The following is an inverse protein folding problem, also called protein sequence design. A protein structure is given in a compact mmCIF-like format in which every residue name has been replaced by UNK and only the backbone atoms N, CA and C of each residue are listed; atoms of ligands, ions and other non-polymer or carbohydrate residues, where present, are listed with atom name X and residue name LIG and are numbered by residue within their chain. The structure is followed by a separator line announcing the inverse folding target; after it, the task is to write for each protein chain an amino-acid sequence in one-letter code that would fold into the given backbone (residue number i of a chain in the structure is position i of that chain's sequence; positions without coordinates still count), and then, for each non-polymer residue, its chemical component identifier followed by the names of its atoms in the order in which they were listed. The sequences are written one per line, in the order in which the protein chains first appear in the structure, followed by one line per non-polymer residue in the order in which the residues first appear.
data_IF_781472133108
#
_entry.id   IF_781472133108
#
_cell.length_a   1.000
_cell.length_b   1.000
_cell.length_c   1.000
_cell.angle_alpha   90.00
_cell.angle_beta   90.00
_cell.angle_gamma   90.00
#
_symmetry.space_group_name_H-M   'P 1'
#
loop_
_entity.id
_entity.type
_entity.pdbx_description
1 polymer ?
#
# COMPACT_ATOMS: atom_id res chain seq x y z
N UNK A 1 -13.00 -23.46 -24.47
CA UNK A 1 -13.50 -22.86 -23.11
C UNK A 1 -13.78 -24.22 -22.47
N UNK A 2 -12.88 -24.62 -21.65
CA UNK A 2 -12.96 -26.40 -21.06
C UNK A 2 -13.67 -25.91 -19.77
N UNK A 3 -14.93 -26.92 -19.47
CA UNK A 3 -15.09 -26.97 -18.50
C UNK A 3 -14.54 -27.29 -17.09
N UNK A 4 -13.85 -27.65 -17.40
CA UNK A 4 -12.80 -28.10 -16.04
C UNK A 4 -12.18 -27.14 -15.65
N UNK A 5 -12.07 -25.40 -16.17
CA UNK A 5 -11.72 -24.18 -15.42
C UNK A 5 -12.59 -23.72 -15.12
N UNK A 6 -13.87 -23.76 -15.48
CA UNK A 6 -14.95 -23.27 -14.61
C UNK A 6 -15.53 -23.64 -13.50
N UNK A 7 -15.32 -24.89 -12.86
CA UNK A 7 -15.35 -26.11 -11.89
C UNK A 7 -14.45 -25.54 -10.74
N UNK A 8 -12.95 -25.09 -11.31
CA UNK A 8 -11.80 -24.19 -10.24
C UNK A 8 -12.13 -23.30 -9.90
N UNK A 9 -13.02 -22.08 -10.96
CA UNK A 9 -13.26 -20.99 -10.21
C UNK A 9 -13.76 -21.11 -9.41
N UNK A 10 -15.18 -21.65 -9.97
CA UNK A 10 -16.72 -21.89 -8.61
C UNK A 10 -15.84 -21.94 -7.17
N UNK A 11 -14.94 -22.73 -6.94
CA UNK A 11 -14.50 -23.27 -5.80
C UNK A 11 -13.63 -21.85 -5.63
N UNK A 12 -13.28 -20.93 -5.67
CA UNK A 12 -12.49 -19.87 -5.21
C UNK A 12 -13.96 -18.64 -4.66
N UNK A 13 -15.15 -19.04 -5.25
CA UNK A 13 -16.00 -18.07 -5.04
C UNK A 13 -17.12 -18.68 -3.71
N UNK A 14 -17.04 -20.44 -3.97
CA UNK A 14 -17.24 -21.41 -2.80
C UNK A 14 -16.93 -21.23 -1.33
N UNK A 15 -17.20 -20.53 -0.16
CA UNK A 15 -16.98 -20.43 0.88
C UNK A 15 -16.67 -21.77 1.73
N UNK A 16 -15.84 -21.68 2.17
CA UNK A 16 -15.43 -23.09 3.17
C UNK A 16 -14.84 -24.29 2.42
N UNK A 17 -14.39 -23.84 0.94
CA UNK A 17 -13.67 -24.63 0.31
C UNK A 17 -12.01 -24.80 0.24
N UNK A 18 -11.36 -25.98 1.27
CA UNK A 18 -10.21 -25.96 0.81
C UNK A 18 -9.40 -26.52 -0.48
N UNK A 19 -8.86 -25.38 -0.80
CA UNK A 19 -7.97 -25.81 -2.06
C UNK A 19 -6.30 -26.52 -1.99
N UNK A 20 -5.77 -27.12 -2.27
CA UNK A 20 -4.68 -27.71 -2.22
C UNK A 20 -3.40 -27.70 -2.78
N UNK A 21 -3.91 -26.82 -4.33
CA UNK A 21 -3.08 -26.28 -5.02
C UNK A 21 -4.15 -25.52 -6.01
N UNK A 22 -3.42 -24.28 -6.21
CA UNK A 22 -3.94 -23.25 -7.18
C UNK A 22 -2.91 -23.36 -9.00
N UNK A 23 -4.46 -23.90 -9.89
CA UNK A 23 -4.00 -24.23 -10.98
C UNK A 23 -4.63 -23.07 -12.36
N UNK A 24 -3.86 -22.72 -12.98
CA UNK A 24 -3.86 -21.49 -13.84
C UNK A 24 -3.79 -22.16 -15.16
N UNK A 25 -5.01 -21.57 -15.99
CA UNK A 25 -4.90 -21.86 -17.69
C UNK A 25 -3.94 -21.00 -18.57
N UNK A 26 -2.97 -21.31 -18.23
CA UNK A 26 -1.79 -20.75 -18.71
C UNK A 26 -1.74 -19.22 -18.35
N UNK A 27 -0.13 -18.42 -19.05
CA UNK A 27 -0.19 -17.10 -18.64
C UNK A 27 -1.13 -15.89 -18.47
N UNK A 28 -2.03 -15.99 -19.51
CA UNK A 28 -3.09 -15.24 -18.98
C UNK A 28 -3.95 -14.82 -17.60
N UNK A 29 -4.61 -16.03 -17.96
CA UNK A 29 -5.44 -16.42 -16.46
C UNK A 29 -4.50 -16.44 -15.19
N UNK A 30 -2.85 -16.89 -15.58
CA UNK A 30 -2.53 -16.53 -14.52
C UNK A 30 -2.06 -15.03 -13.86
N UNK A 31 -1.94 -14.07 -14.84
CA UNK A 31 -1.47 -13.09 -14.99
C UNK A 31 -2.52 -11.80 -14.36
N UNK A 32 -4.00 -12.19 -15.34
CA UNK A 32 -4.96 -10.92 -14.29
C UNK A 32 -6.49 -12.09 -14.86
N UNK A 33 -7.40 -11.44 -13.98
CA UNK A 33 -8.51 -12.24 -14.18
C UNK A 33 -9.85 -11.08 -13.87
N UNK A 34 -10.66 -11.29 -14.86
CA UNK A 34 -11.83 -10.48 -14.96
C UNK A 34 -12.92 -11.16 -14.11
N UNK A 35 -13.81 -11.39 -13.49
CA UNK A 35 -15.34 -11.96 -12.94
C UNK A 35 -16.30 -10.62 -12.97
N UNK A 36 -17.45 -11.37 -12.93
CA UNK A 36 -18.49 -10.68 -12.63
C UNK A 36 -19.18 -10.14 -11.20
N UNK A 37 -19.10 -8.93 -11.24
CA UNK A 37 -19.51 -7.67 -10.36
C UNK A 37 -20.18 -8.33 -9.40
N UNK A 38 -21.36 -8.66 -9.85
CA UNK A 38 -22.99 -9.30 -9.52
C UNK A 38 -22.41 -10.50 -8.04
N UNK A 39 -21.45 -11.09 -8.33
CA UNK A 39 -20.83 -12.11 -7.66
C UNK A 39 -20.03 -11.47 -6.27
N UNK A 40 -19.34 -10.56 -6.51
CA UNK A 40 -18.92 -9.62 -5.26
C UNK A 40 -19.62 -8.85 -4.87
N UNK A 41 -20.79 -8.35 -5.24
CA UNK A 41 -22.00 -7.43 -5.31
C UNK A 41 -22.80 -8.34 -3.84
N UNK A 42 -22.77 -9.96 -4.27
CA UNK A 42 -23.48 -10.66 -3.34
C UNK A 42 -22.69 -11.14 -2.18
N UNK A 43 -21.57 -10.84 -1.91
CA UNK A 43 -20.89 -11.57 -1.22
C UNK A 43 -20.17 -10.41 -0.56
N UNK A 44 -19.97 -9.41 -1.06
CA UNK A 44 -18.87 -7.83 -0.20
C UNK A 44 -19.24 -6.83 -0.54
N UNK A 45 -20.59 -6.87 -0.65
CA UNK A 45 -20.53 -5.17 -1.44
C UNK A 45 -20.33 -3.93 -1.10
N UNK A 46 -19.34 -3.83 0.61
CA UNK A 46 -18.55 -2.79 1.01
C UNK A 46 -17.01 -3.20 0.47
N UNK A 47 -16.66 -4.23 0.24
CA UNK A 47 -15.24 -4.14 -0.85
C UNK A 47 -15.80 -3.57 -2.03
N UNK A 48 -16.37 -4.00 -2.33
CA UNK A 48 -16.96 -3.60 -4.33
C UNK A 48 -16.90 -2.16 -3.91
N UNK A 49 -17.52 -1.21 -3.04
CA UNK A 49 -17.33 0.43 -2.96
C UNK A 49 -16.37 0.59 -2.49
N UNK A 50 -15.34 0.01 -1.36
CA UNK A 50 -13.89 0.59 -1.50
C UNK A 50 -13.37 0.06 -2.48
N UNK A 51 -13.27 -0.67 -3.84
CA UNK A 51 -12.44 -1.07 -4.71
C UNK A 51 -12.56 0.44 -5.86
N UNK A 52 -14.04 0.81 -5.78
CA UNK A 52 -14.69 2.18 -6.46
C UNK A 52 -13.89 3.49 -6.13
N UNK A 53 -13.81 3.21 -4.89
CA UNK A 53 -13.43 4.30 -3.96
C UNK A 53 -11.83 4.76 -4.54
N UNK A 54 -10.92 3.90 -4.27
CA UNK A 54 -9.74 4.05 -5.33
C UNK A 54 -9.64 3.75 -6.44
N UNK A 55 -10.59 3.30 -7.29
CA UNK A 55 -10.48 3.72 -8.79
C UNK A 55 -10.71 4.42 -9.26
N UNK A 56 -11.82 5.09 -8.68
CA UNK A 56 -12.03 6.87 -8.33
C UNK A 56 -10.68 7.72 -8.42
N UNK A 57 -10.16 7.35 -7.16
CA UNK A 57 -9.10 8.36 -6.77
C UNK A 57 -7.78 8.29 -7.58
N UNK A 58 -7.28 6.92 -8.29
CA UNK A 58 -6.55 6.45 -9.00
C UNK A 58 -6.63 7.76 -9.88
N UNK A 59 -7.64 7.53 -11.00
CA UNK A 59 -7.93 8.06 -12.33
C UNK A 59 -8.12 9.75 -12.14
N UNK A 60 -8.82 10.01 -10.20
CA UNK A 60 -8.76 11.67 -10.26
C UNK A 60 -7.02 11.97 -9.97
N UNK A 61 -6.30 11.41 -9.29
CA UNK A 61 -4.95 11.84 -9.19
C UNK A 61 -4.08 11.89 -10.37
N UNK A 62 -4.21 10.70 -11.38
CA UNK A 62 -3.92 10.70 -12.82
C UNK A 62 -4.67 11.81 -13.85
N UNK A 63 -5.40 12.55 -13.74
CA UNK A 63 -6.01 13.31 -14.13
C UNK A 63 -5.66 14.40 -13.79
N UNK A 64 -5.23 14.49 -12.38
CA UNK A 64 -4.05 15.84 -11.35
C UNK A 64 -2.97 15.96 -12.18
N UNK A 65 -2.15 14.79 -12.17
CA UNK A 65 -0.98 15.01 -12.70
C UNK A 65 -0.84 15.07 -14.44
N UNK A 66 -1.63 14.70 -14.80
CA UNK A 66 -1.57 14.97 -16.43
C UNK A 66 -1.98 16.35 -16.96
N UNK A 67 -2.71 17.11 -16.33
CA UNK A 67 -3.17 18.22 -16.20
C UNK A 67 -2.39 19.28 -16.04
N UNK A 68 -1.84 19.19 -14.75
CA UNK A 68 -0.56 20.17 -14.18
C UNK A 68 1.18 19.62 -15.06
N UNK A 69 1.03 19.03 -15.43
CA UNK A 69 2.51 18.19 -16.29
C UNK A 69 3.29 18.38 -15.48
N UNK A 70 4.59 18.67 -15.81
CA UNK A 70 6.13 18.68 -15.40
C UNK A 70 6.41 17.24 -14.47
N UNK A 71 6.96 17.67 -13.27
CA UNK A 71 6.94 15.98 -12.48
C UNK A 71 5.87 15.45 -11.72
N UNK A 72 4.82 15.58 -12.21
CA UNK A 72 3.69 14.79 -11.24
C UNK A 72 3.27 14.25 -11.86
N UNK A 73 2.97 13.63 -13.72
CA UNK A 73 3.13 12.64 -13.86
C UNK A 73 4.08 11.34 -13.48
N UNK A 74 5.37 11.74 -13.63
CA UNK A 74 6.35 10.59 -12.92
C UNK A 74 6.04 10.60 -11.41
N UNK A 75 5.90 11.60 -10.53
CA UNK A 75 5.69 10.85 -9.19
C UNK A 75 4.49 10.22 -9.27
N UNK A 76 3.35 10.22 -9.68
CA UNK A 76 2.15 9.63 -10.19
C UNK A 76 2.71 7.78 -10.26
N UNK A 77 3.25 7.81 -11.59
CA UNK A 77 3.49 6.55 -11.88
C UNK A 77 5.10 5.86 -10.83
N UNK A 78 5.52 6.85 -10.30
CA UNK A 78 6.80 6.33 -9.42
C UNK A 78 5.88 5.72 -8.23
N UNK A 79 4.76 6.28 -7.70
CA UNK A 79 3.71 5.66 -6.54
C UNK A 79 3.54 4.03 -7.34
N UNK A 80 2.98 3.96 -8.27
CA UNK A 80 2.45 3.00 -8.66
C UNK A 80 3.64 1.36 -9.17
N UNK A 81 4.75 2.41 -9.52
CA UNK A 81 5.74 1.43 -9.38
C UNK A 81 6.45 1.17 -8.17
N UNK A 82 6.14 1.61 -7.23
CA UNK A 82 6.77 1.62 -5.64
C UNK A 82 5.75 0.38 -5.08
N UNK A 83 4.62 1.15 -5.42
CA UNK A 83 3.37 -0.21 -5.09
C UNK A 83 3.44 -1.42 -5.43
N UNK A 84 4.17 -1.84 -6.58
CA UNK A 84 4.71 -3.15 -7.33
C UNK A 84 5.69 -3.50 -6.76
N UNK A 85 6.68 -2.70 -6.21
CA UNK A 85 8.02 -3.42 -5.86
C UNK A 85 7.32 -4.02 -3.99
N UNK A 86 6.51 -2.96 -3.51
CA UNK A 86 6.33 -3.33 -2.12
C UNK A 86 5.56 -4.37 -2.00
N UNK A 87 4.55 -4.41 -3.20
CA UNK A 87 3.65 -5.85 -2.81
C UNK A 87 4.68 -7.03 -3.66
N UNK A 88 5.14 -7.26 -4.61
CA UNK A 88 5.77 -7.95 -5.16
C UNK A 88 6.99 -8.90 -4.16
N UNK A 89 7.74 -7.89 -3.27
CA UNK A 89 8.81 -8.14 -1.66
C UNK A 89 7.67 -9.53 -1.15
N UNK A 90 6.51 -8.75 -0.75
CA UNK A 90 5.27 -9.41 0.12
C UNK A 90 5.11 -11.16 -0.12
N UNK A 91 5.11 -11.12 -1.48
CA UNK A 91 4.73 -12.41 -2.48
C UNK A 91 5.64 -12.92 -2.57
N UNK A 92 6.42 -12.87 -2.66
CA UNK A 92 7.68 -13.29 -3.04
C UNK A 92 8.24 -14.02 -2.04
N UNK A 93 8.41 -13.33 -0.81
CA UNK A 93 9.39 -13.68 0.70
C UNK A 93 8.33 -14.51 1.43
N UNK A 94 8.48 -15.93 1.80
CA UNK A 94 7.62 -16.34 2.89
C UNK A 94 7.64 -15.65 3.96
N UNK A 95 8.33 -15.15 4.78
CA UNK A 95 8.80 -14.44 6.05
C UNK A 95 7.87 -13.17 5.82
N UNK A 96 7.30 -12.73 4.67
CA UNK A 96 6.80 -11.27 4.74
C UNK A 96 5.39 -11.29 4.17
N UNK A 97 4.99 -12.99 3.18
CA UNK A 97 3.86 -13.25 2.96
C UNK A 97 2.60 -13.62 4.50
N UNK A 98 2.03 -12.32 5.07
CA UNK A 98 1.45 -12.05 6.13
C UNK A 98 0.27 -11.47 5.62
N UNK A 99 -0.34 -11.25 4.91
CA UNK A 99 -2.10 -10.55 4.40
C UNK A 99 -2.27 -11.55 2.93
N UNK A 100 -3.62 -11.65 3.43
CA UNK A 100 -4.11 -12.18 2.30
C UNK A 100 -5.97 -11.18 1.50
N UNK A 101 -5.85 -11.13 0.41
CA UNK A 101 -7.01 -10.17 0.21
C UNK A 101 -8.23 -10.97 -0.58
N UNK A 102 -9.16 -10.70 -0.21
CA UNK A 102 -10.28 -11.08 -0.57
C UNK A 102 -10.24 -11.01 -2.07
N UNK A 103 -11.17 -12.10 -2.83
CA UNK A 103 -11.55 -11.64 -4.18
C UNK A 103 -11.61 -10.99 -4.65
N UNK A 104 -11.24 -9.98 -6.07
CA UNK A 104 -12.09 -8.91 -6.46
C UNK A 104 -12.41 -8.80 -8.09
N UNK A 105 -13.34 -8.07 -8.06
CA UNK A 105 -13.74 -8.50 -9.76
C UNK A 105 -12.82 -8.28 -10.88
N UNK A 106 -11.23 -7.34 -10.28
CA UNK A 106 -10.32 -7.48 -11.03
C UNK A 106 -8.99 -7.75 -10.57
N UNK A 107 -8.38 -8.75 -10.59
CA UNK A 107 -7.27 -9.58 -9.72
C UNK A 107 -6.28 -9.62 -10.51
N UNK A 108 -5.04 -9.50 -10.01
CA UNK A 108 -3.58 -9.83 -10.70
C UNK A 108 -3.00 -10.80 -10.01
N UNK A 109 -1.68 -11.19 -10.81
CA UNK A 109 -0.14 -11.68 -10.66
C UNK A 109 -1.20 -13.08 -9.62
N UNK A 110 -2.08 -13.90 -10.48
CA UNK A 110 -1.92 -15.91 -9.06
C UNK A 110 -3.10 -15.04 -8.37
N UNK A 111 -4.39 -14.23 -8.59
CA UNK A 111 -5.10 -14.01 -7.53
C UNK A 111 -4.83 -13.28 -6.38
N UNK A 112 -3.42 -12.95 -6.35
CA UNK A 112 -3.30 -12.14 -5.32
C UNK A 112 -2.87 -10.41 -5.16
N UNK A 113 -3.01 -9.97 -6.20
CA UNK A 113 -2.84 -8.50 -6.30
C UNK A 113 -4.06 -7.80 -6.90
N UNK A 114 -5.12 -7.71 -5.84
CA UNK A 114 -6.26 -6.39 -6.86
C UNK A 114 -6.16 -6.06 -7.12
N UNK A 115 -6.90 -4.69 -8.21
CA UNK A 115 -6.17 -3.62 -9.29
C UNK A 115 -6.55 -2.48 -8.21
N UNK A 116 -7.50 -2.15 -7.07
CA UNK A 116 -7.53 -1.39 -6.59
C UNK A 116 -6.26 -1.15 -5.52
N UNK A 117 -5.78 -2.63 -5.29
CA UNK A 117 -4.14 -1.96 -4.64
C UNK A 117 -2.90 -0.89 -5.04
N UNK A 118 -3.46 -1.52 -6.56
CA UNK A 118 -1.98 -0.85 -7.44
C UNK A 118 -2.29 0.04 -7.56
N UNK A 119 -3.82 0.78 -7.19
CA UNK A 119 -3.83 2.45 -7.43
C UNK A 119 -4.10 2.87 -5.97
N UNK A 120 -3.90 2.30 -5.39
CA UNK A 120 -3.84 2.97 -3.55
C UNK A 120 -2.41 3.80 -3.70
N UNK A 121 -1.63 3.18 -3.98
CA UNK A 121 -0.49 3.80 -3.57
C UNK A 121 -0.23 5.02 -4.19
N UNK A 122 -0.89 5.48 -5.54
CA UNK A 122 -1.41 6.93 -5.59
C UNK A 122 -2.46 7.46 -5.10
N UNK A 123 -3.11 7.04 -4.19
CA UNK A 123 -3.91 7.52 -3.54
C UNK A 123 -3.50 8.03 -2.33
N UNK A 124 -2.71 7.20 -1.75
CA UNK A 124 -2.26 7.64 -0.70
C UNK A 124 -1.13 8.74 -0.55
N UNK A 125 -0.14 8.23 -1.48
CA UNK A 125 1.58 8.75 -1.31
C UNK A 125 1.20 10.23 -2.39
N UNK A 126 0.31 10.01 -3.42
CA UNK A 126 0.12 11.29 -4.14
C UNK A 126 -0.67 12.30 -3.48
N UNK A 127 -2.02 12.63 -3.45
CA UNK A 127 -2.63 12.74 -2.39
C UNK A 127 -1.90 13.85 -1.72
N UNK A 128 -1.00 12.66 -0.27
CA UNK A 128 0.31 13.38 0.54
C UNK A 128 0.92 14.04 0.02
N UNK A 129 1.85 14.01 -0.70
CA UNK A 129 2.86 14.69 -1.74
C UNK A 129 2.42 16.13 -2.25
N UNK A 130 1.21 16.24 -2.90
CA UNK A 130 0.46 17.25 -2.78
C UNK A 130 0.42 18.20 -1.77
N UNK A 131 -0.21 17.44 -0.66
CA UNK A 131 -0.99 18.22 0.62
C UNK A 131 0.57 18.52 1.38
N UNK A 132 1.43 18.21 1.38
CA UNK A 132 2.81 18.25 1.78
C UNK A 132 3.61 19.38 1.47
N UNK A 133 3.61 19.56 0.29
CA UNK A 133 4.56 20.36 -1.24
C UNK A 133 3.07 22.07 -0.70
N UNK A 134 1.80 21.97 -0.28
CA UNK A 134 1.81 23.25 -0.25
C UNK A 134 2.22 23.89 1.17
N UNK A 135 2.60 23.17 2.11
CA UNK A 135 3.06 23.25 3.37
C UNK A 135 4.33 23.90 3.36
N UNK A 136 4.77 23.77 2.47
CA UNK A 136 6.41 24.54 1.72
C UNK A 136 7.10 23.92 2.61
N UNK A 137 7.03 23.07 3.21
CA UNK A 137 8.50 22.41 4.71
C UNK A 137 9.56 22.36 3.45
N UNK A 138 10.77 22.32 4.83
CA UNK A 138 12.18 22.22 3.94
C UNK A 138 12.34 20.71 3.50
N UNK A 139 13.00 20.92 2.62
CA UNK A 139 13.13 19.86 1.69
C UNK A 139 13.42 18.28 2.94
N UNK A 140 14.76 18.34 4.18
CA UNK A 140 14.82 17.50 4.83
C UNK A 140 13.17 16.95 5.45
N UNK A 141 12.11 17.69 5.71
CA UNK A 141 11.00 17.69 6.69
C UNK A 141 10.35 17.14 5.80
N UNK A 142 9.68 17.43 4.71
CA UNK A 142 8.79 17.29 3.83
C UNK A 142 8.30 15.87 3.84
N UNK A 143 9.55 14.72 3.69
CA UNK A 143 9.10 13.32 3.67
C UNK A 143 8.69 13.06 4.82
N UNK A 144 8.60 13.22 5.99
CA UNK A 144 8.00 12.70 7.21
C UNK A 144 6.38 13.50 7.54
N UNK A 145 6.41 14.73 6.78
CA UNK A 145 4.89 15.02 6.39
C UNK A 145 3.96 14.32 5.62
N UNK A 146 4.88 13.36 4.27
CA UNK A 146 4.11 13.07 3.69
C UNK A 146 3.85 11.54 4.17
N UNK A 147 4.90 11.09 5.21
CA UNK A 147 4.71 9.73 5.40
C UNK A 147 3.62 10.13 6.97
N UNK A 148 3.30 10.99 7.49
CA UNK A 148 1.74 11.08 8.24
C UNK A 148 0.82 11.46 7.92
N UNK A 149 0.91 12.24 6.47
CA UNK A 149 -0.64 12.07 5.57
C UNK A 149 -0.73 10.90 5.31
N UNK A 150 0.12 9.91 4.85
CA UNK A 150 -0.39 8.85 4.46
C UNK A 150 -0.78 7.67 5.31
N UNK A 151 -0.40 7.90 6.46
CA UNK A 151 -1.58 7.49 7.69
C UNK A 151 -2.56 8.13 8.01
N UNK A 152 -2.93 9.11 8.20
CA UNK A 152 -3.80 9.62 8.06
C UNK A 152 -5.18 9.46 6.83
N UNK A 153 -4.36 9.35 5.40
CA UNK A 153 -5.48 8.81 4.20
C UNK A 153 -6.02 7.18 4.68
N UNK A 154 -5.24 6.58 5.21
CA UNK A 154 -5.15 5.44 5.39
C UNK A 154 -5.78 4.71 6.31
N UNK A 155 -5.99 5.38 7.34
CA UNK A 155 -6.53 4.53 8.97
C UNK A 155 -7.67 4.45 8.66
N UNK A 156 -8.76 5.07 7.82
CA UNK A 156 -9.75 4.69 7.68
C UNK A 156 -10.24 3.73 6.70
N UNK A 157 -9.26 3.46 5.77
CA UNK A 157 -9.71 2.02 5.29
C UNK A 157 -8.97 0.91 5.42
N UNK A 158 -7.76 1.56 5.99
CA UNK A 158 -7.41 -0.24 7.07
C UNK A 158 -8.14 -0.72 7.98
N UNK A 159 -8.38 0.65 8.75
CA UNK A 159 -9.14 -0.23 10.32
C UNK A 159 -10.99 -1.00 9.46
N UNK A 160 -11.43 -0.09 8.89
CA UNK A 160 -13.01 -0.69 8.30
C UNK A 160 -13.30 -1.77 7.56
N UNK A 161 -11.47 -2.15 6.49
CA UNK A 161 -11.45 -3.28 5.62
C UNK A 161 -11.16 -4.17 6.51
N UNK A 162 -10.64 -4.34 7.03
CA UNK A 162 -10.04 -5.35 7.87
C UNK A 162 -11.81 -6.44 8.90
N UNK A 163 -11.89 -5.02 9.14
CA UNK A 163 -12.97 -5.25 10.02
C UNK A 163 -14.30 -5.80 9.11
N UNK A 164 -14.46 -5.52 7.84
CA UNK A 164 -15.14 -6.11 6.82
C UNK A 164 -14.03 -7.57 5.80
N UNK A 165 -13.22 -7.93 6.57
CA UNK A 165 -12.53 -9.01 5.47
C UNK A 165 -12.27 -8.62 4.27
N UNK A 166 -12.15 -7.64 4.00
CA UNK A 166 -11.51 -7.07 2.43
C UNK A 166 -10.02 -7.85 2.45
N UNK A 167 -9.25 -7.73 3.12
CA UNK A 167 -8.16 -8.67 3.67
C UNK A 167 -8.01 -9.26 5.04
N UNK A 168 -7.45 -9.97 5.42
CA UNK A 168 -7.08 -10.54 6.85
C UNK A 168 -5.16 -10.70 7.13
N UNK A 169 -4.98 -10.35 7.91
CA UNK A 169 -3.34 -10.65 8.30
C UNK A 169 -3.17 -12.08 8.52
N UNK A 170 -2.13 -12.26 9.10
CA UNK A 170 -1.32 -13.62 9.73
C UNK A 170 -1.67 -13.48 11.22
N UNK A 171 -2.57 -13.99 11.84
CA UNK A 171 -2.82 -14.15 13.11
C UNK A 171 -1.84 -14.56 14.36
N UNK A 172 -0.97 -15.26 13.83
CA UNK A 172 0.28 -15.69 15.11
C UNK A 172 1.65 -15.13 14.50
N UNK A 173 1.63 -14.23 13.38
CA UNK A 173 2.55 -13.77 13.15
C UNK A 173 3.31 -12.80 14.28
N UNK A 174 4.36 -12.69 14.96
CA UNK A 174 4.64 -11.91 16.46
C UNK A 174 4.96 -10.62 15.38
N UNK A 175 5.65 -10.48 14.54
CA UNK A 175 6.15 -8.96 14.32
C UNK A 175 4.58 -7.66 13.79
N UNK A 176 3.41 -8.74 13.73
CA UNK A 176 2.00 -8.30 13.34
C UNK A 176 1.12 -8.59 14.75
N UNK A 177 1.56 -9.03 15.42
CA UNK A 177 0.88 -9.47 16.56
C UNK A 177 -0.35 -8.62 16.73
N UNK A 178 0.47 -7.39 17.72
CA UNK A 178 -0.17 -6.15 18.54
C UNK A 178 -0.85 -5.47 16.98
N UNK A 179 -2.11 -4.99 17.86
CA UNK A 179 -3.23 -5.21 16.86
C UNK A 179 -3.91 -3.53 17.37
N UNK A 180 -4.33 -2.58 16.14
CA UNK A 180 -5.73 -1.90 17.02
C UNK A 180 -6.88 -1.79 15.76
N UNK A 181 -7.78 -1.85 16.47
CA UNK A 181 -8.77 -2.67 15.47
C UNK A 181 -8.61 -3.69 14.60
N UNK A 182 -7.63 -4.74 15.09
CA UNK A 182 -7.14 -5.55 14.26
C UNK A 182 -6.59 -5.61 13.02
N UNK A 183 -5.95 -4.21 12.89
CA UNK A 183 -4.82 -3.99 12.34
C UNK A 183 -3.71 -3.93 12.72
N UNK A 184 -2.69 -4.56 12.40
CA UNK A 184 -1.50 -4.55 13.19
C UNK A 184 -0.50 -3.22 13.10
N UNK A 185 -0.31 -2.56 14.21
CA UNK A 185 0.51 -1.48 14.56
C UNK A 185 1.78 -0.93 13.50
N UNK A 186 1.90 -2.04 12.77
CA UNK A 186 3.18 -2.24 11.93
C UNK A 186 2.33 -1.57 10.49
N UNK A 187 1.69 -2.10 10.03
CA UNK A 187 0.74 -1.38 9.06
C UNK A 187 1.32 -0.23 8.96
N UNK A 188 0.72 0.62 10.08
CA UNK A 188 0.76 1.95 10.65
C UNK A 188 2.19 2.67 10.36
N UNK A 189 2.98 1.73 10.69
CA UNK A 189 4.65 2.13 10.95
C UNK A 189 5.43 2.03 8.94
N UNK A 190 4.99 1.11 8.62
CA UNK A 190 5.42 0.68 7.12
C UNK A 190 4.75 1.68 6.50
N UNK A 191 3.76 2.58 6.62
CA UNK A 191 2.99 3.39 5.32
C UNK A 191 3.39 4.37 5.78
N UNK A 192 3.85 5.12 7.00
CA UNK A 192 4.46 6.09 7.53
C UNK A 192 5.97 6.18 7.04
N UNK A 193 6.87 4.93 7.12
CA UNK A 193 8.26 5.16 6.74
C UNK A 193 8.46 4.77 5.40
N UNK A 194 7.99 3.99 4.61
CA UNK A 194 7.59 3.80 3.13
C UNK A 194 7.54 5.29 2.38
N UNK A 195 6.45 5.99 3.11
CA UNK A 195 5.91 6.86 2.32
C UNK A 195 7.01 8.15 2.45
N UNK A 196 7.78 8.68 3.75
CA UNK A 196 8.97 9.38 4.00
C UNK A 196 10.21 8.62 2.71
N UNK A 197 10.51 7.67 3.02
CA UNK A 197 11.35 7.03 2.44
C UNK A 197 11.36 7.02 0.96
N UNK A 198 10.44 6.85 0.68
CA UNK A 198 9.60 7.29 -1.06
C UNK A 198 9.86 8.78 -1.40
N UNK A 199 9.55 9.51 -0.26
CA UNK A 199 9.61 10.74 -0.86
C UNK A 199 10.91 11.46 -0.98
N UNK A 200 11.72 11.09 -0.12
CA UNK A 200 12.99 11.37 0.06
C UNK A 200 14.09 11.11 -1.41
N UNK A 201 13.54 9.61 -1.48
CA UNK A 201 14.44 9.27 -2.63
C UNK A 201 13.76 9.68 -3.86
N UNK A 202 12.83 10.14 -4.09
CA UNK A 202 12.10 10.87 -5.11
C UNK A 202 12.98 11.98 -5.20
N UNK A 203 12.94 12.79 -4.47
CA UNK A 203 14.00 14.26 -4.53
C UNK A 203 15.43 13.74 -4.84
N UNK A 204 15.87 13.06 -3.60
CA UNK A 204 16.98 13.13 -3.67
C UNK A 204 17.72 12.05 -5.38
N UNK A 205 17.18 11.14 -5.76
CA UNK A 205 17.79 10.55 -6.93
C UNK A 205 17.70 11.37 -8.05
N UNK A 206 16.41 12.52 -8.20
CA UNK A 206 16.33 13.74 -8.81
C UNK A 206 17.76 14.66 -9.01
N UNK A 207 18.27 14.96 -7.92
CA UNK A 207 19.24 15.82 -7.82
C UNK A 207 20.40 15.44 -8.27
N UNK A 208 20.77 13.89 -8.33
CA UNK A 208 21.99 13.14 -8.73
C UNK A 208 21.73 12.79 -10.02
N UNK A 209 20.81 12.50 -10.60
CA UNK A 209 20.47 12.06 -11.71
C UNK A 209 20.04 13.20 -13.24
N UNK A 210 19.24 14.04 -12.58
CA UNK A 210 18.19 15.48 -13.70
C UNK A 210 19.12 16.60 -13.04
N UNK A 211 18.84 17.09 -14.31
CA UNK A 211 19.45 18.79 -14.24
C UNK A 211 18.11 19.80 -14.92
N UNK A 212 17.41 19.68 -13.74
CA UNK A 212 16.46 20.82 -13.76
C UNK A 212 16.54 21.84 -12.63
N UNK A 213 15.78 23.20 -12.50
CA UNK A 213 16.08 24.38 -12.15
C UNK A 213 15.08 24.72 -10.84
N UNK A 214 13.86 23.84 -11.00
CA UNK A 214 12.96 23.42 -9.59
C UNK A 214 12.59 22.73 -9.26
N UNK A 215 12.01 22.42 -8.38
CA UNK A 215 11.22 21.04 -7.51
C UNK A 215 10.81 20.37 -8.69
N UNK A 216 9.45 20.88 -9.09
CA UNK A 216 8.44 20.39 -9.97
C UNK A 216 8.42 20.70 -11.52
N UNK A 217 9.78 21.04 -11.81
CA UNK A 217 10.02 20.80 -13.08
C UNK A 217 10.56 19.97 -13.37
N UNK A 218 9.97 18.76 -14.73
CA UNK A 218 10.89 17.93 -15.35
C UNK A 218 11.97 18.25 -15.74
N UNK A 219 13.18 17.51 -16.16
CA UNK A 219 13.97 17.24 -16.98
C UNK A 219 13.50 16.98 -18.42
N UNK A 220 14.44 17.84 -19.25
CA UNK A 220 14.24 17.52 -21.03
C UNK A 220 14.73 16.08 -20.79
N UNK A 221 15.34 15.47 -20.41
CA UNK A 221 15.15 13.93 -21.03
C UNK A 221 14.52 13.22 -20.14
N UNK A 222 13.69 12.53 -20.72
CA UNK A 222 12.34 11.67 -20.58
C UNK A 222 13.11 10.36 -19.86
N UNK A 223 13.94 10.21 -20.15
CA UNK A 223 14.65 8.80 -19.24
C UNK A 223 14.89 9.05 -18.34
N UNK A 224 15.72 10.15 -17.95
CA UNK A 224 16.87 10.39 -16.80
C UNK A 224 15.75 10.43 -15.72
N UNK A 225 13.82 11.15 -15.61
CA UNK A 225 13.01 11.04 -14.98
C UNK A 225 12.58 9.60 -14.60
N UNK A 226 12.38 8.74 -15.92
CA UNK A 226 12.38 7.41 -15.73
C UNK A 226 13.37 6.66 -14.85
N UNK A 227 14.40 6.54 -15.04
CA UNK A 227 15.66 6.47 -14.32
C UNK A 227 15.21 6.47 -13.06
N UNK A 228 14.99 7.69 -12.26
CA UNK A 228 15.43 8.02 -11.34
C UNK A 228 13.93 7.26 -10.41
N UNK A 229 12.63 7.68 -11.38
CA UNK A 229 11.85 7.21 -11.29
C UNK A 229 11.16 5.64 -10.63
N UNK A 230 12.01 4.81 -10.85
CA UNK A 230 12.54 3.29 -11.37
C UNK A 230 13.41 2.53 -9.87
N UNK A 231 14.68 3.83 -9.65
CA UNK A 231 15.19 4.13 -8.57
C UNK A 231 14.51 4.09 -7.14
N UNK A 232 14.08 5.26 -7.49
CA UNK A 232 12.96 5.61 -6.19
C UNK A 232 12.24 4.59 -5.93
N UNK A 233 11.40 3.87 -6.71
CA UNK A 233 10.28 2.56 -6.45
C UNK A 233 11.12 1.84 -5.63
N UNK A 234 12.21 1.12 -6.01
CA UNK A 234 13.16 0.05 -5.61
C UNK A 234 13.59 0.42 -3.95
N UNK A 235 14.52 1.54 -4.13
CA UNK A 235 14.89 2.40 -2.69
C UNK A 235 13.75 2.70 -1.89
N UNK A 236 12.87 2.96 -2.08
CA UNK A 236 11.43 3.40 -1.62
C UNK A 236 11.24 2.40 -0.13
N UNK A 237 11.16 0.91 -0.16
CA UNK A 237 10.91 -0.41 0.39
C UNK A 237 12.27 -0.18 1.57
N UNK A 238 13.21 -0.42 0.48
CA UNK A 238 14.52 -0.27 1.54
C UNK A 238 14.79 0.66 2.39
N UNK A 239 14.53 1.79 2.14
CA UNK A 239 15.09 2.82 2.87
C UNK A 239 13.79 3.28 4.72
N UNK A 240 12.62 2.84 4.35
CA UNK A 240 11.32 2.94 4.52
C UNK A 240 11.85 1.41 5.92
N UNK A 241 12.14 0.08 5.47
CA UNK A 241 12.84 -0.91 6.57
C UNK A 241 13.75 -0.41 7.35
N UNK A 242 15.17 0.40 6.84
CA UNK A 242 16.03 0.98 7.29
C UNK A 242 15.67 1.59 8.40
N UNK A 243 14.32 3.00 8.29
CA UNK A 243 13.80 3.70 9.60
C UNK A 243 13.19 2.95 10.39
N UNK A 244 12.70 1.46 10.16
CA UNK A 244 11.78 0.44 11.16
C UNK A 244 12.65 0.18 12.01
N UNK A 245 13.88 -0.41 11.23
CA UNK A 245 14.80 -1.59 11.98
C UNK A 245 15.53 -1.10 13.28
N UNK A 246 15.74 0.75 13.78
CA UNK A 246 16.57 1.11 14.45
C UNK A 246 15.90 1.11 16.15
N UNK A 247 14.39 1.38 15.66
CA UNK A 247 13.43 1.61 16.73
C UNK A 247 12.66 0.37 17.10
N UNK A 248 12.17 -0.21 15.85
CA UNK A 248 11.21 -1.30 15.97
C UNK A 248 12.01 -2.39 16.90
N UNK A 249 13.34 -2.70 16.49
CA UNK A 249 13.67 -4.07 16.97
C UNK A 249 14.47 -4.09 18.15
N UNK A 250 14.81 -2.82 18.43
CA UNK A 250 15.44 -2.83 19.66
C UNK A 250 14.33 -3.11 20.74
N UNK A 251 13.42 -2.41 20.33
CA UNK A 251 12.34 -1.82 21.43
C UNK A 251 11.38 -3.06 22.04
N UNK A 252 10.87 -3.76 20.24
CA UNK A 252 9.57 -4.53 20.66
C UNK A 252 10.20 -5.80 20.70
N UNK A 253 11.36 -6.06 19.51
CA UNK A 253 11.77 -7.77 19.79
C UNK A 253 12.51 -8.12 21.27
N UNK A 254 14.10 -7.08 21.55
CA UNK A 254 14.26 -7.49 22.49
C UNK A 254 13.79 -6.62 24.14
N UNK A 255 13.40 -5.50 24.01
CA UNK A 255 12.79 -5.68 25.20
C UNK A 255 10.90 -5.86 25.46
N UNK A 256 10.41 -6.26 24.55
CA UNK A 256 9.15 -6.59 24.38
C UNK A 256 8.11 -5.69 24.74
N UNK A 257 8.67 -4.28 24.18
CA UNK A 257 7.78 -2.96 24.15
C UNK A 257 6.83 -3.37 23.28
N UNK A 258 5.19 -2.87 23.43
CA UNK A 258 4.13 -3.27 22.67
C UNK A 258 4.40 -2.43 21.46
N UNK A 259 4.39 -2.97 20.26
CA UNK A 259 4.19 -2.14 19.01
C UNK A 259 3.70 -0.85 18.70
N UNK A 260 2.50 -0.63 19.83
CA UNK A 260 2.03 0.75 19.93
C UNK A 260 3.02 2.26 20.41
N UNK A 261 3.85 1.69 21.31
CA UNK A 261 4.53 2.48 22.02
C UNK A 261 5.68 2.86 21.28
N UNK A 262 6.29 1.92 20.47
CA UNK A 262 7.34 1.82 19.04
C UNK A 262 6.27 2.85 18.12
N UNK A 263 5.37 2.25 17.57
CA UNK A 263 5.21 3.86 16.77
C UNK A 263 4.84 4.97 17.11
N UNK A 264 3.94 5.09 18.52
CA UNK A 264 4.07 6.14 18.92
C UNK A 264 5.14 7.59 19.26
N UNK A 265 6.22 6.60 19.35
CA UNK A 265 7.50 7.40 19.28
C UNK A 265 7.91 7.84 18.03
N UNK A 266 7.61 6.88 16.88
CA UNK A 266 7.95 7.45 15.73
C UNK A 266 6.91 8.41 15.05
N UNK A 267 5.88 7.91 15.53
CA UNK A 267 5.09 9.66 15.17
C UNK A 267 5.12 11.07 15.77
N UNK A 268 5.90 10.70 17.26
CA UNK A 268 5.74 12.25 17.59
C UNK A 268 7.26 12.66 17.05
N UNK A 269 8.39 11.64 16.63
CA UNK A 269 9.76 12.36 16.42
C UNK A 269 9.52 12.61 14.87
N UNK A 270 9.03 12.26 14.21
CA UNK A 270 8.10 12.59 12.80
C UNK A 270 7.22 13.64 12.69
N UNK A 271 6.59 14.20 13.66
CA UNK A 271 5.87 15.60 14.01
C UNK A 271 6.63 16.70 14.61
N UNK A 272 7.52 16.25 15.37
CA UNK A 272 8.85 17.11 15.84
C UNK A 272 9.54 17.41 14.42
N UNK A 273 10.13 16.52 13.79
CA UNK A 273 10.71 16.90 12.62
C UNK A 273 9.88 17.96 11.46
N UNK A 274 8.79 17.81 11.29
CA UNK A 274 7.53 18.76 10.49
C UNK A 274 7.58 19.92 11.29
N UNK A 275 7.27 19.94 12.35
CA UNK A 275 7.57 21.17 13.12
C UNK A 275 8.33 21.96 13.68
N UNK A 276 9.58 21.36 13.48
CA UNK A 276 10.77 22.26 13.55
C UNK A 276 11.06 22.57 11.84
N UNK A 277 10.70 21.86 10.55
CA UNK A 277 11.03 22.37 9.62
C UNK A 277 9.61 23.15 9.15
N UNK A 278 8.75 23.49 9.69
CA UNK A 278 7.92 24.41 9.58
C UNK A 278 8.34 25.75 10.29
N UNK A 279 8.85 25.81 11.05
CA UNK A 279 9.70 26.77 11.87
C UNK A 279 10.55 27.14 11.39
N UNK A 280 11.77 26.66 10.62
CA UNK A 280 12.72 26.95 9.91
C UNK A 280 12.46 27.65 8.62
N UNK A 281 13.57 28.18 8.32
CA UNK A 281 13.56 29.14 6.73
C UNK A 281 13.05 28.40 5.80
N UNK A 282 11.45 29.05 5.41
CA UNK A 282 10.55 28.24 4.27
C UNK A 282 11.66 28.57 2.95
N UNK A 283 11.64 26.87 2.26
CA UNK A 283 12.55 26.94 1.05
C UNK A 283 12.29 28.28 -0.24
N UNK A 284 13.42 28.81 -0.49
CA UNK A 284 13.88 30.01 -0.98
C UNK A 284 13.01 29.62 -2.60
N UNK A 285 13.05 28.37 -2.63
CA UNK A 285 12.18 27.85 -4.09
C UNK A 285 11.28 28.45 -4.07
N UNK A 286 9.93 28.96 -2.74
CA UNK A 286 8.50 29.18 -2.58
C UNK A 286 8.30 30.87 -3.14
N UNK A 287 9.16 31.15 -4.17
CA UNK A 287 8.93 32.44 -5.11
C UNK A 287 7.39 32.17 -5.58
N UNK A 288 6.86 34.21 -5.74
CA UNK A 288 5.45 34.29 -6.58
C UNK A 288 4.20 33.37 -6.56
N UNK A 289 4.07 32.68 -5.15
CA UNK A 289 2.12 31.89 -5.47
C UNK A 289 1.73 32.70 -5.33
N UNK A 290 1.37 33.86 -4.77
CA UNK A 290 0.52 34.86 -3.70
C UNK A 290 -0.47 34.62 -4.99
N UNK A 291 -0.66 34.80 -6.85
CA UNK A 291 -1.66 35.10 -7.04
C UNK A 291 -2.52 33.80 -8.21
N UNK A 292 -1.43 32.45 -7.90
CA UNK A 292 -2.50 31.70 -8.90
C UNK A 292 -4.03 31.03 -8.21
N UNK A 293 -4.64 31.21 -8.97
CA UNK A 293 -6.11 30.72 -9.24
C UNK A 293 -5.71 29.25 -9.16
N UNK A 294 -6.64 28.31 -8.15
CA UNK A 294 -6.93 26.78 -7.90
C UNK A 294 -7.24 26.54 -9.07
N UNK A 295 -6.20 25.03 -9.71
CA UNK A 295 -6.83 24.57 -10.58
C UNK A 295 -8.04 23.79 -10.18
N UNK A 296 -8.88 23.53 -11.21
CA UNK A 296 -10.26 22.57 -10.89
C UNK A 296 -9.97 21.10 -10.53
N UNK A 297 -8.50 20.56 -11.30
CA UNK A 297 -8.19 19.27 -10.94
C UNK A 297 -7.46 19.01 -9.60
N UNK A 298 -7.73 20.59 -9.24
CA UNK A 298 -6.69 20.46 -7.60
C UNK A 298 -8.28 20.08 -6.86
N UNK A 299 -9.15 20.98 -7.01
CA UNK A 299 -10.28 20.83 -6.21
C UNK A 299 -11.29 18.97 -6.32
N UNK A 300 -10.92 18.72 -7.49
CA UNK A 300 -11.39 16.76 -7.57
C UNK A 300 -10.41 16.45 -6.58
N UNK A 301 -9.36 16.30 -6.46
CA UNK A 301 -8.42 15.55 -5.70
C UNK A 301 -8.89 16.11 -4.23
N UNK A 302 -9.18 17.04 -3.67
CA UNK A 302 -9.56 16.96 -2.18
C UNK A 302 -11.07 16.61 -2.34
N UNK A 303 -12.21 16.95 -3.34
CA UNK A 303 -13.50 16.45 -3.54
C UNK A 303 -13.41 14.69 -3.31
N UNK A 304 -12.64 14.19 -4.02
CA UNK A 304 -12.31 12.58 -3.72
C UNK A 304 -11.91 12.32 -2.23
N UNK A 305 -10.60 12.84 -1.66
CA UNK A 305 -10.47 12.85 -0.50
C UNK A 305 -11.89 13.06 0.24
N UNK A 306 -12.77 13.87 0.16
CA UNK A 306 -14.13 13.57 0.80
C UNK A 306 -14.81 12.89 0.57
N UNK A 307 -14.99 11.77 -0.72
CA UNK A 307 -15.20 10.80 -0.99
C UNK A 307 -15.01 9.69 -0.33
N UNK A 308 -13.67 9.53 -0.35
CA UNK A 308 -12.87 8.58 0.50
C UNK A 308 -13.40 7.80 1.40
N UNK A 309 -13.44 9.40 2.92
CA UNK A 309 -13.84 9.48 4.15
C UNK A 309 -15.07 9.03 4.20
N UNK A 310 -15.83 9.74 3.17
CA UNK A 310 -17.47 9.45 3.18
C UNK A 310 -17.76 7.91 3.11
N UNK A 311 -17.29 7.33 2.05
CA UNK A 311 -17.03 5.80 1.16
C UNK A 311 -16.93 4.89 2.73
N UNK A 312 -15.97 4.77 3.37
CA UNK A 312 -15.77 4.31 4.67
C UNK A 312 -16.73 4.55 5.45
N UNK A 313 -16.92 5.83 6.61
CA UNK A 313 -18.10 6.52 6.94
C UNK A 313 -19.28 5.28 6.75
N UNK A 314 -19.88 5.45 5.18
CA UNK A 314 -21.07 4.97 4.77
C UNK A 314 -20.74 3.50 4.87
N UNK A 315 -19.81 3.02 4.82
CA UNK A 315 -19.57 1.43 4.60
C UNK A 315 -20.03 0.34 6.17
N UNK A 316 -19.38 1.89 7.65
CA UNK A 316 -19.60 1.30 8.67
C UNK A 316 -21.08 1.82 9.56
N UNK A 317 -21.46 2.83 8.52
CA UNK A 317 -23.26 3.25 9.41
C UNK A 317 -24.32 2.21 8.76
N UNK A 318 -23.97 2.04 7.38
CA UNK A 318 -25.35 0.94 6.24
C UNK A 318 -24.90 -0.69 6.67
N UNK A 319 -23.60 -1.25 6.50
CA UNK A 319 -23.46 -2.06 6.43
C UNK A 319 -22.97 -2.89 8.07
N UNK A 320 -23.22 -4.50 8.02
CA UNK A 320 -22.79 -5.67 9.13
C UNK A 320 -21.45 -5.83 8.62
N UNK A 321 -20.23 -6.19 9.19
CA UNK A 321 -19.13 -7.45 8.51
C UNK A 321 -20.12 -8.29 8.78
N UNK A 322 -20.84 -8.84 10.06
CA UNK A 322 -21.56 -10.03 9.82
C UNK A 322 -21.63 -10.86 8.88
N UNK A 323 -22.26 -9.63 7.96
CA UNK A 323 -23.43 -10.38 6.60
C UNK A 323 -22.24 -10.60 5.33
N UNK A 324 -21.06 -10.43 5.30
CA UNK A 324 -19.93 -10.18 4.12
C UNK A 324 -19.66 -11.60 4.36
N UNK A 325 -19.29 -12.26 3.36
CA UNK A 325 -18.69 -13.65 3.25
C UNK A 325 -16.97 -13.15 2.34
N UNK A 326 -15.70 -13.23 2.66
CA UNK A 326 -14.80 -13.14 2.43
C UNK A 326 -14.53 -14.43 1.42
N UNK A 327 -13.95 -14.73 0.31
CA UNK A 327 -13.74 -15.29 -0.82
C UNK A 327 -12.25 -15.11 -1.49
N UNK A 328 -11.75 -16.32 -1.91
CA UNK A 328 -10.26 -16.61 -2.36
C UNK A 328 -9.38 -17.08 -1.17
N UNK A 329 -7.93 -16.70 -1.72
CA UNK A 329 -6.70 -17.04 -0.64
C UNK A 329 -7.13 -16.57 0.78
N UNK A 330 -6.63 -17.00 1.80
CA UNK A 330 -7.13 -17.33 2.95
C UNK A 330 -5.21 -17.76 3.77
N UNK A 331 -5.22 -17.51 4.83
CA UNK A 331 -4.10 -17.97 5.61
C UNK A 331 -4.34 -19.29 5.60
N UNK A 332 -2.93 -20.26 5.44
CA UNK A 332 -3.40 -21.79 5.37
C UNK A 332 -3.32 -22.49 6.66
N UNK A 333 -4.45 -23.45 6.64
CA UNK A 333 -4.58 -24.32 7.60
C UNK A 333 -3.45 -25.40 8.12
N UNK A 334 -2.73 -25.00 9.16
CA UNK A 334 -2.03 -26.06 9.61
C UNK A 334 -2.06 -26.50 10.66
N UNK A 335 -1.34 -27.76 11.41
CA UNK A 335 -1.53 -27.98 13.07
C UNK A 335 -0.99 -27.27 13.96
N UNK A 336 -2.21 -26.85 14.86
CA UNK A 336 -2.05 -25.54 16.09
C UNK A 336 -0.89 -25.70 17.00
N UNK A 337 0.02 -27.16 17.21
CA UNK A 337 0.68 -27.63 17.77
C UNK A 337 1.86 -27.36 17.30
N UNK A 338 2.20 -27.12 16.34
CA UNK A 338 3.58 -27.17 15.58
C UNK A 338 3.83 -25.33 15.46
N UNK A 339 5.10 -24.82 14.74
CA UNK A 339 5.45 -23.62 14.94
C UNK A 339 6.53 -23.85 13.80
N UNK A 340 7.04 -22.83 13.13
CA UNK A 340 8.15 -22.27 11.60
C UNK A 340 8.91 -21.26 12.43
N UNK A 341 9.80 -20.94 12.34
CA UNK A 341 10.26 -20.29 12.15
C UNK A 341 10.32 -19.14 11.04
N UNK A 342 10.32 -17.41 12.20
CA UNK A 342 9.79 -16.20 11.49
C UNK A 342 11.18 -15.42 11.83
N UNK A 343 11.66 -15.37 10.64
CA UNK A 343 13.14 -14.60 10.59
C UNK A 343 12.49 -12.81 10.73
N UNK A 344 13.14 -12.63 11.14
CA UNK A 344 13.36 -10.94 11.30
C UNK A 344 14.61 -10.68 10.12
N UNK A 345 14.41 -9.13 9.54
CA UNK A 345 15.62 -8.44 9.25
C UNK A 345 16.75 -8.87 9.62
N UNK A 346 17.07 -8.87 11.00
CA UNK A 346 18.03 -8.76 12.03
C UNK A 346 18.57 -10.10 11.97
N UNK A 347 17.58 -11.43 11.12
CA UNK A 347 17.95 -12.74 11.77
C UNK A 347 18.19 -13.10 13.42
N UNK A 348 17.53 -12.61 14.17
CA UNK A 348 16.38 -13.02 14.95
C UNK A 348 15.36 -13.81 14.46
N UNK A 349 15.22 -15.16 15.28
CA UNK A 349 13.92 -16.03 14.84
C UNK A 349 13.05 -16.41 16.08
N UNK A 350 12.11 -15.79 15.54
CA UNK A 350 10.74 -16.17 16.47
C UNK A 350 10.06 -17.17 15.67
N UNK A 351 9.05 -17.31 16.72
CA UNK A 351 8.02 -18.91 16.13
C UNK A 351 6.55 -18.01 15.85
N UNK A 352 5.74 -18.64 14.76
CA UNK A 352 4.53 -18.98 14.17
C UNK A 352 4.06 -20.25 13.74
N UNK A 353 2.58 -20.05 14.05
CA UNK A 353 2.31 -21.01 13.87
C UNK A 353 2.35 -22.03 12.19
N UNK A 354 2.24 -23.03 12.14
CA UNK A 354 2.61 -23.90 10.56
C UNK A 354 1.65 -23.44 9.95
N UNK A 355 1.45 -23.06 9.20
CA UNK A 355 0.33 -22.76 7.52
C UNK A 355 0.89 -23.32 6.34
N UNK A 356 0.44 -24.59 6.03
CA UNK A 356 0.29 -25.16 4.76
C UNK A 356 -0.10 -25.13 3.64
N UNK A 357 -0.14 -24.04 2.57
CA UNK A 357 -0.04 -24.22 1.37
C UNK A 357 1.13 -24.01 0.43
N UNK A 358 0.96 -24.94 -0.34
CA UNK A 358 1.99 -24.78 -1.36
C UNK A 358 2.08 -24.28 -3.06
N UNK A 359 2.15 -23.21 -3.10
CA UNK A 359 1.84 -22.50 -4.35
C UNK A 359 3.88 -22.77 -5.24
N UNK A 360 2.90 -23.57 -5.92
CA UNK A 360 3.71 -24.17 -7.33
C UNK A 360 3.85 -23.42 -8.05
N UNK A 361 5.26 -22.95 -8.70
CA UNK A 361 5.72 -22.29 -9.75
C UNK A 361 6.20 -22.90 -10.74
N UNK A 362 6.29 -24.02 -11.01
CA UNK A 362 7.57 -25.20 -11.28
C UNK A 362 6.67 -25.41 -12.94
N UNK A 363 5.27 -25.06 -13.22
CA UNK A 363 5.37 -25.19 -14.53
C UNK A 363 5.34 -23.88 -15.88
N UNK A 364 5.78 -22.24 -15.10
CA UNK A 364 5.71 -21.37 -15.86
C UNK A 364 7.05 -21.29 -16.99
N UNK A 365 8.15 -21.97 -16.54
CA UNK A 365 9.55 -21.69 -16.95
C UNK A 365 10.02 -22.54 -17.84
N UNK A 366 9.00 -24.05 -18.32
CA UNK A 366 9.30 -24.98 -19.80
C UNK A 366 7.89 -24.72 -20.41
N UNK A 367 8.00 -23.41 -21.11
CA UNK A 367 7.27 -23.42 -22.43
C UNK A 367 8.01 -23.04 -23.58
#
# INVERSE_FOLDING_TARGET
MNETTNEFYENLFTPGTALSELKFDGFCDWFVRLSDVSVHWEYQPSYVLSQCSYLLGGLITFIHACNHGGRLPYLWLTTILHGLAVESISYIHPDIDNFWHSQTFLIFLGRRLPLHIIVLYPVFIYNSSIAAAKARLSKWSEPFAVGLLVVLIDIAYDIVSVNFLHWTWHDTDPNIYDRHYWVPWNSYYFHATFAASFTFWFHFTREVFCESDGKWLADKRIVRELLSSFITALLGPIGGILMFLPLYHPLHDMYNIHSEVTYSVLFVVFLLIVWTGDRGARSKFAGDSANHKVSWATWLIVLHLVCHYATFLYIVSFFNPEDEISTGLKEPLGPCDKYVPVQTVLGMVSTAVISDIKVTLDNFWRG
#
